data_IF_600297429849
#
_entry.id   IF_600297429849
#
_cell.length_a   1.000
_cell.length_b   1.000
_cell.length_c   1.000
_cell.angle_alpha   90.00
_cell.angle_beta   90.00
_cell.angle_gamma   90.00
#
_symmetry.space_group_name_H-M   'P 1'
#
loop_
_entity.id
_entity.type
_entity.pdbx_description
1 polymer ?
#
# COMPACT_ATOMS: atom_id res chain seq x y z
N UNK A 1 2.21 5.50 -9.55
CA UNK A 1 1.93 3.94 -9.21
C UNK A 1 3.62 3.56 -10.29
N UNK A 2 4.70 3.34 -10.87
CA UNK A 2 5.50 2.79 -11.23
C UNK A 2 6.35 1.65 -11.53
N UNK A 3 6.55 1.25 -12.54
CA UNK A 3 6.67 -0.21 -12.81
C UNK A 3 8.02 0.14 -14.13
N UNK A 4 8.87 -0.45 -14.29
CA UNK A 4 9.70 -1.10 -15.51
C UNK A 4 10.05 0.20 -16.29
N UNK A 5 10.32 1.74 -15.78
CA UNK A 5 10.59 2.61 -16.47
C UNK A 5 9.07 3.67 -16.48
N UNK A 6 7.54 2.64 -17.16
CA UNK A 6 7.02 3.74 -16.90
C UNK A 6 6.38 4.17 -15.42
N UNK A 7 5.39 5.18 -15.40
CA UNK A 7 4.73 5.81 -14.61
C UNK A 7 3.40 5.93 -14.55
N UNK A 8 2.66 5.94 -13.92
CA UNK A 8 1.01 6.57 -14.03
C UNK A 8 0.94 7.15 -12.68
N UNK A 9 0.51 8.32 -13.38
CA UNK A 9 0.03 10.24 -12.35
C UNK A 9 -1.27 9.96 -12.27
N UNK A 10 -1.77 9.86 -11.19
CA UNK A 10 -3.00 9.51 -10.97
C UNK A 10 -3.08 10.74 -10.04
N UNK A 11 -4.30 11.37 -10.32
CA UNK A 11 -4.85 13.21 -9.79
C UNK A 11 -5.97 12.50 -8.80
N UNK A 12 -6.54 13.32 -8.03
CA UNK A 12 -7.89 13.01 -7.71
C UNK A 12 -8.46 13.85 -8.05
N UNK A 13 -10.11 13.74 -7.58
CA UNK A 13 -10.98 14.89 -8.03
C UNK A 13 -11.18 15.78 -7.02
N UNK A 14 -11.08 17.07 -7.28
CA UNK A 14 -11.41 18.16 -6.23
C UNK A 14 -12.34 18.18 -5.12
N UNK A 15 -11.88 18.49 -3.84
CA UNK A 15 -13.35 18.41 -3.10
C UNK A 15 -14.36 19.11 -3.24
N UNK A 16 -15.08 19.14 -2.65
CA UNK A 16 -16.15 19.92 -3.19
C UNK A 16 -16.72 20.87 -1.91
N UNK A 17 -15.81 21.37 -1.30
CA UNK A 17 -16.14 23.16 -0.58
C UNK A 17 -14.43 23.30 -0.87
N UNK A 18 -15.00 24.91 -0.48
CA UNK A 18 -13.57 25.37 -0.40
C UNK A 18 -13.13 25.49 0.87
N UNK A 19 -11.75 24.40 0.80
CA UNK A 19 -10.91 24.36 1.63
C UNK A 19 -9.61 25.09 0.62
N UNK A 20 -8.84 25.60 1.05
CA UNK A 20 -7.81 26.29 0.16
C UNK A 20 -6.75 24.76 0.09
N UNK A 21 -7.18 24.39 -0.61
CA UNK A 21 -6.71 23.05 -1.93
C UNK A 21 -6.82 21.66 -1.33
N UNK A 22 -5.17 20.98 -1.54
CA UNK A 22 -6.05 19.58 -1.31
C UNK A 22 -6.08 19.48 0.39
N UNK A 23 -6.22 20.19 1.29
CA UNK A 23 -5.82 20.27 2.95
C UNK A 23 -6.87 19.76 3.57
N UNK A 24 -8.40 19.58 2.80
CA UNK A 24 -9.67 19.26 3.36
C UNK A 24 -9.45 17.68 3.60
N UNK A 25 -9.15 16.89 4.01
CA UNK A 25 -9.10 15.87 4.31
C UNK A 25 -10.48 15.00 4.99
N UNK A 26 -11.42 15.37 4.29
CA UNK A 26 -13.01 15.27 4.66
C UNK A 26 -14.06 14.39 4.03
N UNK A 27 -13.18 13.72 2.63
CA UNK A 27 -13.88 12.66 1.58
C UNK A 27 -13.03 11.92 1.37
N UNK A 28 -13.82 10.80 1.39
CA UNK A 28 -12.88 9.35 1.17
C UNK A 28 -12.88 9.59 -0.51
N UNK A 29 -11.23 8.90 -1.16
CA UNK A 29 -11.03 9.83 -2.50
C UNK A 29 -10.59 8.10 -3.01
N UNK A 30 -10.97 7.53 -4.38
CA UNK A 30 -11.08 6.58 -5.22
C UNK A 30 -10.26 6.90 -6.14
N UNK A 31 -9.50 6.44 -6.61
CA UNK A 31 -8.53 6.30 -7.39
C UNK A 31 -8.45 5.36 -8.16
N UNK A 32 -8.18 5.18 -9.62
CA UNK A 32 -8.08 4.18 -10.55
C UNK A 32 -6.25 3.93 -11.05
N UNK A 33 -5.94 2.97 -11.00
CA UNK A 33 -4.47 2.60 -11.30
C UNK A 33 -4.89 1.22 -12.28
N UNK A 34 -3.85 1.56 -13.79
CA UNK A 34 -3.81 0.03 -14.45
C UNK A 34 -2.69 -0.84 -13.58
N UNK A 35 -3.06 -2.03 -13.82
CA UNK A 35 -1.75 -3.28 -12.99
C UNK A 35 -1.77 -4.42 -14.07
N UNK A 36 -0.83 -5.04 -13.81
CA UNK A 36 -0.77 -5.71 -14.76
C UNK A 36 -0.79 -7.16 -13.70
N UNK A 37 -1.02 -8.61 -14.25
CA UNK A 37 -0.62 -8.99 -12.58
C UNK A 37 1.01 -10.05 -13.10
N UNK A 38 1.27 -10.18 -12.32
CA UNK A 38 2.63 -11.01 -11.59
C UNK A 38 3.81 -9.60 -12.01
N UNK A 39 3.25 -8.08 -11.46
CA UNK A 39 4.04 -7.44 -11.60
C UNK A 39 4.26 -6.39 -9.77
N UNK A 40 5.50 -5.62 -9.78
CA UNK A 40 5.79 -5.06 -8.57
C UNK A 40 5.73 -4.06 -8.99
N UNK A 41 4.68 -2.95 -8.12
CA UNK A 41 4.59 -1.37 -8.17
C UNK A 41 5.29 -0.85 -7.58
N UNK A 42 5.87 0.48 -7.11
CA UNK A 42 5.87 1.01 -6.32
C UNK A 42 4.86 2.24 -6.47
N UNK A 43 4.39 2.64 -5.17
CA UNK A 43 3.75 3.56 -4.65
C UNK A 43 4.04 4.58 -4.14
N UNK A 44 4.21 5.71 -4.44
CA UNK A 44 4.62 7.07 -4.24
C UNK A 44 3.36 8.67 -3.77
N UNK A 45 3.29 8.65 -2.37
CA UNK A 45 2.50 9.86 -2.47
C UNK A 45 3.06 11.03 -2.05
N UNK A 46 2.12 12.04 -3.13
CA UNK A 46 3.39 13.40 -3.30
C UNK A 46 2.56 14.48 -1.96
N UNK A 47 1.99 14.02 -0.83
CA UNK A 47 1.50 14.81 0.11
C UNK A 47 1.39 14.20 1.52
N UNK A 48 0.79 14.17 2.36
CA UNK A 48 0.11 13.54 3.63
C UNK A 48 -0.56 12.21 3.59
N UNK A 49 0.45 11.00 4.27
CA UNK A 49 -0.14 9.78 4.05
C UNK A 49 -1.75 9.58 4.61
N UNK A 50 -2.75 9.07 3.78
CA UNK A 50 -3.51 8.24 4.54
C UNK A 50 -3.73 7.52 6.05
N UNK A 51 -4.26 7.94 6.72
CA UNK A 51 -4.61 7.02 8.02
C UNK A 51 -5.09 5.45 7.75
N UNK A 52 -6.16 5.86 7.11
CA UNK A 52 -6.50 4.51 6.28
C UNK A 52 -6.56 4.27 4.86
N UNK A 53 -6.43 3.17 3.88
CA UNK A 53 -6.19 2.99 2.54
C UNK A 53 -6.13 2.13 1.98
N UNK A 54 -6.87 1.49 1.25
CA UNK A 54 -7.41 0.14 0.58
C UNK A 54 -7.36 -0.02 -0.77
N UNK A 55 -6.76 -1.02 -1.14
CA UNK A 55 -6.35 -1.43 -2.37
C UNK A 55 -7.46 -2.45 -2.76
N UNK A 56 -7.97 -2.34 -3.81
CA UNK A 56 -9.03 -3.50 -4.55
C UNK A 56 -8.41 -3.65 -6.08
N UNK A 57 -8.67 -5.04 -6.04
CA UNK A 57 -8.83 -5.26 -7.77
C UNK A 57 -10.16 -5.73 -7.98
N UNK A 58 -10.04 -5.09 -9.16
CA UNK A 58 -11.85 -5.10 -9.53
C UNK A 58 -11.55 -6.21 -10.60
N UNK A 59 -12.42 -7.33 -11.11
CA UNK A 59 -12.95 -8.27 -12.13
C UNK A 59 -11.44 -9.36 -11.93
N UNK A 60 -11.02 -9.30 -10.51
CA UNK A 60 -10.07 -10.11 -10.37
C UNK A 60 -10.14 -11.18 -9.60
N UNK A 61 -10.33 -12.96 -10.28
CA UNK A 61 -9.67 -14.31 -9.41
C UNK A 61 -9.02 -14.43 -8.62
N UNK A 62 -8.39 -15.19 -7.75
CA UNK A 62 -7.27 -16.05 -7.51
C UNK A 62 -5.74 -16.22 -8.07
N UNK A 63 -5.86 -16.21 -9.34
CA UNK A 63 -4.90 -16.41 -10.35
C UNK A 63 -4.30 -14.78 -10.89
N UNK A 64 -4.77 -13.86 -10.42
CA UNK A 64 -4.85 -12.43 -10.50
C UNK A 64 -3.93 -12.07 -9.15
N UNK A 65 -2.58 -11.71 -9.37
CA UNK A 65 -1.49 -11.73 -7.97
C UNK A 65 -0.94 -10.52 -8.48
N UNK A 66 -0.78 -8.85 -7.70
CA UNK A 66 0.25 -7.95 -7.39
C UNK A 66 0.83 -7.58 -6.53
N UNK A 67 1.88 -6.93 -6.47
CA UNK A 67 3.28 -6.80 -5.59
C UNK A 67 2.97 -5.35 -5.35
N UNK A 68 2.71 -4.98 -4.15
CA UNK A 68 2.72 -3.42 -3.96
C UNK A 68 3.48 -2.71 -2.99
N UNK A 69 4.70 -1.70 -3.67
CA UNK A 69 5.16 -1.71 -2.18
C UNK A 69 5.03 0.01 -2.18
N UNK A 70 4.15 0.43 -1.09
CA UNK A 70 4.23 1.56 -0.96
C UNK A 70 5.50 2.12 0.48
N UNK A 71 5.49 3.55 0.00
CA UNK A 71 6.49 4.72 0.58
C UNK A 71 5.50 4.95 1.78
N UNK A 72 5.53 4.83 3.51
CA UNK A 72 4.68 6.02 4.32
C UNK A 72 5.67 6.59 4.87
N UNK A 73 5.52 8.17 4.80
CA UNK A 73 6.85 9.04 5.61
C UNK A 73 5.90 8.61 7.28
N UNK A 74 5.41 7.56 7.86
CA UNK A 74 5.01 8.16 9.43
C UNK A 74 6.33 6.90 9.54
N UNK A 75 6.32 7.20 11.31
CA UNK A 75 7.42 6.09 12.24
C UNK A 75 6.37 4.95 12.59
N UNK A 76 5.27 5.17 12.57
CA UNK A 76 4.06 4.71 13.47
C UNK A 76 4.57 3.00 12.28
N UNK A 77 3.70 2.28 12.93
CA UNK A 77 3.57 0.61 12.50
C UNK A 77 2.46 0.81 10.97
N UNK A 78 2.49 0.46 10.17
CA UNK A 78 1.56 0.12 8.95
C UNK A 78 0.88 -1.17 9.63
N UNK A 79 -0.38 -0.86 10.08
CA UNK A 79 -1.35 -2.38 9.81
C UNK A 79 -2.16 -2.94 8.77
N UNK A 80 -1.72 -4.21 8.06
CA UNK A 80 -1.79 -4.74 7.20
C UNK A 80 -3.43 -5.54 7.35
N UNK A 81 -4.47 -5.17 6.70
CA UNK A 81 -5.79 -6.15 6.54
C UNK A 81 -5.86 -6.56 5.06
N UNK A 82 -6.09 -8.03 5.00
CA UNK A 82 -6.35 -8.85 3.75
C UNK A 82 -8.24 -9.48 4.33
N UNK A 83 -9.51 -8.67 3.77
CA UNK A 83 -10.98 -8.98 3.72
C UNK A 83 -11.21 -9.28 5.52
N UNK A 84 -10.41 -7.94 5.90
CA UNK A 84 -10.82 -7.35 7.43
C UNK A 84 -10.17 -8.33 8.54
N UNK A 85 -9.33 -9.24 8.13
CA UNK A 85 -8.43 -10.11 8.81
C UNK A 85 -6.77 -9.72 8.69
N UNK A 86 -6.54 -9.14 10.18
CA UNK A 86 -5.07 -8.86 10.42
C UNK A 86 -4.35 -9.83 9.47
N UNK A 87 -3.29 -8.89 8.95
CA UNK A 87 -1.84 -9.84 8.80
C UNK A 87 -0.81 -9.19 9.27
N UNK A 88 -0.40 -10.35 10.28
CA UNK A 88 1.10 -9.91 10.70
C UNK A 88 2.13 -9.89 10.14
N UNK A 89 2.91 -8.63 10.67
CA UNK A 89 4.20 -8.45 9.89
C UNK A 89 5.40 -9.70 10.06
N UNK A 90 5.86 -10.36 8.58
CA UNK A 90 6.90 -11.59 8.63
C UNK A 90 8.44 -11.09 9.42
N UNK A 91 8.55 -9.42 9.33
CA UNK A 91 9.67 -9.00 9.95
C UNK A 91 9.64 -8.75 11.44
N UNK A 92 8.55 -9.33 11.94
CA UNK A 92 8.90 -9.09 13.43
C UNK A 92 9.04 -9.62 14.27
N UNK A 93 10.57 -8.84 15.23
CA UNK A 93 10.70 -9.67 16.03
C UNK A 93 10.06 -10.43 17.23
N UNK A 94 9.91 -11.74 17.08
CA UNK A 94 8.76 -12.42 18.06
C UNK A 94 9.32 -12.39 19.69
N UNK A 95 10.65 -12.08 19.90
CA UNK A 95 11.36 -12.15 21.65
C UNK A 95 10.54 -10.73 22.37
N UNK A 96 10.22 -9.91 21.89
CA UNK A 96 10.25 -8.55 22.32
C UNK A 96 8.81 -8.70 22.86
N UNK A 97 7.98 -8.23 23.95
CA UNK A 97 6.52 -8.04 24.34
C UNK A 97 6.08 -6.64 23.36
N UNK A 98 6.85 -5.06 23.12
CA UNK A 98 6.62 -4.16 22.14
C UNK A 98 6.96 -4.81 20.71
N UNK A 99 6.03 -3.78 19.96
CA UNK A 99 5.85 -4.16 18.45
C UNK A 99 7.53 -3.90 18.14
N UNK A 100 7.85 -4.79 17.50
CA UNK A 100 9.60 -4.27 16.83
C UNK A 100 9.59 -5.31 16.07
N UNK A 101 9.95 -4.34 14.51
CA UNK A 101 9.94 -4.69 13.38
C UNK A 101 11.59 -4.56 12.79
N UNK A 102 12.64 -5.74 12.38
CA UNK A 102 13.62 -6.08 12.15
C UNK A 102 14.09 -5.25 10.60
N UNK A 103 15.10 -4.30 10.72
CA UNK A 103 15.16 -3.65 9.58
C UNK A 103 15.82 -4.78 8.18
N UNK A 104 15.13 -5.56 7.87
CA UNK A 104 15.42 -6.52 7.25
C UNK A 104 14.79 -7.01 5.65
N UNK A 105 15.52 -6.79 4.49
CA UNK A 105 14.77 -7.05 2.53
C UNK A 105 14.05 -8.15 3.21
N UNK A 106 12.51 -7.87 3.15
CA UNK A 106 11.99 -9.55 3.04
C UNK A 106 11.02 -9.60 1.94
N UNK A 107 12.30 -10.32 0.82
CA UNK A 107 11.91 -10.84 -0.27
C UNK A 107 11.03 -11.55 -0.91
N UNK A 108 9.33 -10.89 -1.01
CA UNK A 108 7.83 -10.95 -1.42
C UNK A 108 8.55 -11.77 -2.48
N UNK A 109 7.59 -12.79 -3.23
CA UNK A 109 8.20 -13.29 -4.42
C UNK A 109 6.21 -13.80 -4.76
N UNK A 110 6.35 -13.94 -6.08
CA UNK A 110 5.00 -14.26 -6.95
C UNK A 110 4.04 -15.75 -6.34
N UNK A 111 5.47 -16.63 -5.39
CA UNK A 111 5.17 -17.81 -5.05
C UNK A 111 4.54 -18.02 -3.93
N UNK A 112 4.30 -17.08 -3.16
CA UNK A 112 4.18 -16.92 -1.66
C UNK A 112 2.09 -16.27 -2.01
N UNK A 113 1.74 -16.82 -0.72
CA UNK A 113 -0.02 -16.70 -0.48
C UNK A 113 -0.22 -15.33 -0.33
N UNK A 114 -1.18 -14.92 -1.64
CA UNK A 114 -1.87 -12.98 -1.28
C UNK A 114 -1.96 -12.87 0.06
N UNK A 115 -1.46 -12.10 0.22
CA UNK A 115 -1.17 -10.89 1.64
C UNK A 115 -0.20 -11.33 2.76
N UNK A 116 0.93 -12.12 1.82
CA UNK A 116 2.25 -12.08 2.54
C UNK A 116 2.91 -10.28 2.76
N UNK A 117 2.97 -10.12 3.86
CA UNK A 117 3.73 -8.50 3.88
C UNK A 117 5.42 -8.28 3.30
N UNK A 118 5.39 -6.81 2.92
CA UNK A 118 6.89 -6.45 2.57
C UNK A 118 7.42 -5.48 3.18
N UNK A 119 8.32 -5.16 3.16
CA UNK A 119 9.05 -3.90 3.70
C UNK A 119 10.12 -3.84 3.03
N UNK A 120 10.83 -2.63 1.99
CA UNK A 120 11.90 -2.60 1.50
C UNK A 120 12.29 -0.66 2.24
N UNK A 121 13.58 -0.66 2.47
CA UNK A 121 14.72 0.28 2.82
C UNK A 121 15.38 0.53 1.53
#
# INVERSE_FOLDING_TARGET
MSYNGFIDIINGPQDYGWCNGYTCQKRISTFMALVQSRHHFDIYLTSTTPEHMRFRLLNADSSIVVSLCLYYTSLQQVDVYANNIYVAPTNRVQNFSFLMLLDQPNGVTFSVPTGSNFFNR
#
